data_IF_565233587661
#
_entry.id   IF_565233587661
#
_cell.length_a   1.000
_cell.length_b   1.000
_cell.length_c   1.000
_cell.angle_alpha   90.00
_cell.angle_beta   90.00
_cell.angle_gamma   90.00
#
_symmetry.space_group_name_H-M   'P 1'
#
loop_
_entity.id
_entity.type
_entity.pdbx_description
1 polymer ?
#
# COMPACT_ATOMS: atom_id res chain seq x y z
N UNK A 1 -11.36 -10.06 17.70
CA UNK A 1 -10.51 -11.34 17.32
C UNK A 1 -10.22 -10.81 15.99
N UNK A 2 -8.86 -10.79 15.65
CA UNK A 2 -8.06 -9.32 14.40
C UNK A 2 -7.77 -10.49 13.36
N UNK A 3 -8.60 -10.20 12.27
CA UNK A 3 -9.00 -10.34 11.42
C UNK A 3 -7.34 -10.88 10.60
N UNK A 4 -7.27 -12.32 10.02
CA UNK A 4 -6.48 -12.74 9.35
C UNK A 4 -6.35 -12.24 7.65
N UNK A 5 -5.09 -11.87 7.25
CA UNK A 5 -4.72 -12.55 5.69
C UNK A 5 -5.05 -11.93 4.69
N UNK A 6 -5.17 -9.95 5.06
CA UNK A 6 -5.04 -9.34 3.84
C UNK A 6 -3.58 -8.85 3.46
N UNK A 7 -3.02 -9.34 2.39
CA UNK A 7 -1.60 -9.08 2.41
C UNK A 7 -0.96 -8.09 1.74
N UNK A 8 -2.09 -7.17 1.73
CA UNK A 8 -1.97 -5.86 1.43
C UNK A 8 -1.52 -4.42 2.52
N UNK A 9 -2.40 -5.15 3.36
CA UNK A 9 -2.31 -4.88 4.79
C UNK A 9 -1.05 -4.71 4.99
N UNK A 10 -0.38 -6.57 5.09
CA UNK A 10 0.85 -6.61 5.92
C UNK A 10 1.63 -5.65 5.40
N UNK A 11 1.86 -5.53 3.76
CA UNK A 11 2.37 -4.66 3.34
C UNK A 11 2.75 -3.80 3.35
N UNK A 12 1.50 -3.08 3.34
CA UNK A 12 1.08 -1.39 3.16
C UNK A 12 1.72 -1.11 4.74
N UNK A 13 1.52 -1.85 5.90
CA UNK A 13 1.83 -1.43 7.01
C UNK A 13 3.48 -1.71 7.45
N UNK A 14 3.71 -2.61 6.52
CA UNK A 14 5.53 -3.09 6.33
C UNK A 14 6.06 -1.41 5.68
N UNK A 15 5.47 -1.07 4.65
CA UNK A 15 6.32 0.24 3.88
C UNK A 15 5.73 1.41 4.64
N UNK A 16 5.07 1.60 5.83
CA UNK A 16 4.74 2.47 6.54
C UNK A 16 6.07 2.16 7.54
N UNK A 17 6.12 0.99 8.09
CA UNK A 17 7.15 0.72 9.46
C UNK A 17 8.40 1.59 8.80
N UNK A 18 9.03 0.78 7.83
CA UNK A 18 10.01 0.85 7.35
C UNK A 18 10.49 2.43 6.67
N UNK A 19 9.21 2.84 6.74
CA UNK A 19 8.85 4.41 5.92
C UNK A 19 9.36 4.34 4.43
N UNK A 20 9.81 3.43 3.65
CA UNK A 20 10.73 3.37 2.07
C UNK A 20 9.29 2.25 1.30
N UNK A 21 9.55 2.37 0.23
CA UNK A 21 8.50 1.54 -0.55
C UNK A 21 9.50 1.39 -1.62
N UNK A 22 9.23 0.10 -2.23
CA UNK A 22 10.72 -0.07 -3.44
C UNK A 22 8.98 0.62 -4.78
N UNK A 23 10.19 0.78 -5.93
CA UNK A 23 9.35 1.46 -6.93
C UNK A 23 8.45 0.42 -7.90
N UNK A 24 9.02 -1.27 -7.47
CA UNK A 24 8.33 -2.27 -7.86
C UNK A 24 6.68 -2.28 -7.38
N UNK A 25 6.92 -2.51 -5.31
CA UNK A 25 5.67 -2.25 -4.93
C UNK A 25 4.94 -1.03 -4.95
N UNK A 26 5.25 -0.06 -5.28
CA UNK A 26 4.13 1.25 -5.70
C UNK A 26 3.73 0.68 -6.79
N UNK A 27 4.63 0.26 -8.15
CA UNK A 27 4.03 -0.18 -9.18
C UNK A 27 2.48 -0.92 -9.10
N UNK A 28 3.25 -2.14 -8.41
CA UNK A 28 1.70 -2.84 -7.72
C UNK A 28 0.99 -2.77 -7.14
N UNK A 29 1.02 -2.05 -6.25
CA UNK A 29 -0.15 -1.30 -5.42
C UNK A 29 -0.74 -0.48 -6.74
N UNK A 30 -0.58 0.54 -7.63
CA UNK A 30 -1.24 1.84 -8.42
C UNK A 30 -1.70 0.22 -9.28
N UNK A 31 -1.20 -0.66 -10.01
CA UNK A 31 -1.83 -1.39 -10.92
C UNK A 31 -3.22 -2.27 -10.63
N UNK A 32 -2.65 -2.67 -8.97
CA UNK A 32 -4.04 -3.45 -8.22
C UNK A 32 -5.12 -2.23 -8.35
N UNK A 33 -5.05 -0.90 -8.10
CA UNK A 33 -5.79 0.14 -7.52
C UNK A 33 -6.55 0.58 -9.19
N UNK A 34 -5.86 0.38 -10.02
CA UNK A 34 -5.94 0.51 -11.15
C UNK A 34 -6.86 -0.36 -12.09
N UNK A 35 -6.39 -1.86 -11.21
CA UNK A 35 -7.45 -3.04 -11.92
C UNK A 35 -8.67 -3.28 -11.17
N UNK A 36 -9.79 -2.23 -11.67
CA UNK A 36 -11.69 -1.98 -11.61
C UNK A 36 -11.89 -3.09 -11.26
N UNK A 37 -12.01 -3.60 -10.04
CA UNK A 37 -12.67 -4.72 -9.65
C UNK A 37 -11.91 -5.95 -8.75
N UNK A 38 -10.41 -5.52 -8.70
CA UNK A 38 -10.34 -6.41 -8.00
C UNK A 38 -9.86 -6.10 -6.02
N UNK A 39 -9.50 -4.93 -6.18
CA UNK A 39 -9.43 -4.10 -4.67
C UNK A 39 -10.69 -4.34 -3.46
N UNK A 40 -10.42 -4.71 -2.55
CA UNK A 40 -11.88 -4.48 -1.50
C UNK A 40 -11.83 -2.95 -1.33
N UNK A 41 -12.70 -2.27 -0.39
CA UNK A 41 -12.65 -1.45 0.27
C UNK A 41 -11.48 -1.10 1.49
N UNK A 42 -11.38 -2.36 2.15
CA UNK A 42 -10.52 -2.51 2.55
C UNK A 42 -9.20 -2.14 2.32
N UNK A 43 -8.63 -2.69 1.39
CA UNK A 43 -7.45 -2.60 0.30
C UNK A 43 -6.78 -1.17 0.17
N UNK A 44 -8.47 -1.06 -0.33
CA UNK A 44 -8.26 0.41 -1.21
C UNK A 44 -8.02 1.44 -0.34
N UNK A 45 -8.43 1.61 1.30
CA UNK A 45 -8.16 2.25 2.36
C UNK A 45 -6.91 2.40 2.55
N UNK A 46 -6.59 1.05 2.69
CA UNK A 46 -5.21 0.96 2.85
C UNK A 46 -3.52 1.42 2.18
N UNK A 47 -3.93 1.30 0.77
CA UNK A 47 -3.14 1.74 -0.30
C UNK A 47 -3.59 3.30 -0.63
N UNK A 48 -4.66 3.61 -0.12
CA UNK A 48 -4.85 5.46 -0.27
C UNK A 48 -4.21 6.15 0.85
N UNK A 49 -3.96 5.64 2.46
CA UNK A 49 -3.08 5.58 3.19
C UNK A 49 -1.29 5.98 3.02
N UNK A 50 -0.71 5.05 2.22
CA UNK A 50 0.44 4.68 1.62
C UNK A 50 0.63 5.94 0.99
N UNK A 51 -0.29 6.09 0.09
CA UNK A 51 -0.28 6.81 -1.11
C UNK A 51 0.36 8.23 -0.49
N UNK A 52 -1.15 8.25 0.45
CA UNK A 52 -0.81 10.00 1.36
C UNK A 52 0.09 9.78 1.95
N UNK A 53 0.69 8.98 2.65
CA UNK A 53 2.42 8.97 3.26
C UNK A 53 3.26 9.11 2.24
N UNK A 54 3.40 8.68 1.06
CA UNK A 54 4.65 8.88 -0.06
C UNK A 54 4.46 10.53 -0.19
N UNK A 55 2.96 10.77 -0.99
CA UNK A 55 2.79 12.43 -1.20
C UNK A 55 3.27 13.30 -0.35
N UNK A 56 2.66 12.89 1.08
CA UNK A 56 3.40 13.95 2.03
C UNK A 56 4.75 14.33 2.25
N UNK A 57 5.58 13.02 1.99
CA UNK A 57 6.87 12.88 1.96
C UNK A 57 7.20 11.78 3.41
N UNK A 58 6.24 11.32 3.83
CA UNK A 58 6.81 10.46 5.09
C UNK A 58 7.51 8.99 5.01
N UNK A 59 6.97 8.45 3.54
CA UNK A 59 7.05 7.50 3.10
C UNK A 59 8.40 8.16 1.62
N UNK A 60 9.69 7.40 1.15
CA UNK A 60 10.05 7.18 0.37
C UNK A 60 10.27 6.43 -0.52
N UNK A 61 10.21 6.77 -1.95
CA UNK A 61 10.35 5.46 -2.94
C UNK A 61 11.72 5.39 -3.10
N UNK A 62 12.00 4.20 -2.82
CA UNK A 62 13.49 3.47 -3.18
C UNK A 62 13.35 2.78 -4.36
N UNK A 63 14.56 2.15 -4.81
CA UNK A 63 14.49 1.14 -6.19
C UNK A 63 15.21 0.04 -5.24
#
# INVERSE_FOLDING_TARGET
MSQPDCPITDLVSQCIQVRTITQTQYQQLTALVLADGTVDDSERKQVNRLFDAIQSGRVKIVD
#
